data_IF_732193598322
#
_entry.id   IF_732193598322
#
_cell.length_a   1.000
_cell.length_b   1.000
_cell.length_c   1.000
_cell.angle_alpha   90.00
_cell.angle_beta   90.00
_cell.angle_gamma   90.00
#
_symmetry.space_group_name_H-M   'P 1'
#
loop_
_entity.id
_entity.type
_entity.pdbx_description
1 polymer ?
#
# COMPACT_ATOMS: atom_id res chain seq x y z
N UNK A 1 -22.83 25.66 28.06
CA UNK A 1 -21.53 24.22 28.14
C UNK A 1 -22.07 22.96 28.04
N UNK A 2 -22.35 22.58 26.78
CA UNK A 2 -22.65 20.94 26.62
C UNK A 2 -22.66 20.88 24.76
N UNK A 3 -21.72 21.26 24.44
CA UNK A 3 -21.34 20.58 22.81
C UNK A 3 -21.12 19.34 22.80
N UNK A 4 -22.02 19.22 22.38
CA UNK A 4 -22.21 17.47 22.40
C UNK A 4 -21.11 17.16 21.44
N UNK A 5 -20.30 16.05 21.60
CA UNK A 5 -19.12 15.80 20.93
C UNK A 5 -19.33 15.41 19.61
N UNK A 6 -18.56 15.86 18.60
CA UNK A 6 -19.10 15.81 17.22
C UNK A 6 -18.45 14.78 16.96
N UNK A 7 -19.07 12.95 16.96
CA UNK A 7 -18.72 12.03 16.60
C UNK A 7 -18.15 12.16 15.27
N UNK A 8 -16.38 12.18 15.28
CA UNK A 8 -15.54 12.49 13.57
C UNK A 8 -16.22 11.13 13.07
N UNK A 9 -16.20 10.58 12.01
CA UNK A 9 -16.31 9.51 11.42
C UNK A 9 -14.93 8.70 11.12
N UNK A 10 -14.36 9.53 11.13
CA UNK A 10 -12.57 9.23 11.11
C UNK A 10 -12.83 8.37 12.23
N UNK A 11 -13.10 8.68 13.88
CA UNK A 11 -13.08 7.22 14.69
C UNK A 11 -13.20 6.12 14.45
N UNK A 12 -14.29 6.15 13.67
CA UNK A 12 -14.30 4.89 13.11
C UNK A 12 -13.96 3.87 11.66
N UNK A 13 -13.56 4.84 10.76
CA UNK A 13 -12.44 4.43 9.77
C UNK A 13 -11.99 2.89 9.70
N UNK A 14 -10.78 2.82 10.75
CA UNK A 14 -10.40 2.14 10.82
C UNK A 14 -10.70 0.44 10.71
N UNK A 15 -12.21 0.94 11.43
CA UNK A 15 -13.28 -0.29 11.69
C UNK A 15 -13.53 -0.30 10.11
N UNK A 16 -14.47 0.57 9.52
CA UNK A 16 -14.75 0.49 8.10
C UNK A 16 -14.17 0.58 7.07
N UNK A 17 -12.84 0.50 7.32
CA UNK A 17 -11.58 0.90 6.10
C UNK A 17 -11.89 -0.41 5.19
N UNK A 18 -12.09 -1.91 5.82
CA UNK A 18 -11.96 -3.07 5.09
C UNK A 18 -13.06 -3.40 4.63
N UNK A 19 -14.37 -2.86 4.82
CA UNK A 19 -15.30 -2.55 4.49
C UNK A 19 -15.52 -2.35 3.27
N UNK A 20 -15.02 -0.65 3.14
CA UNK A 20 -14.90 -0.38 2.18
C UNK A 20 -14.11 -0.67 1.13
N UNK A 21 -13.10 -0.90 1.48
CA UNK A 21 -11.86 -1.50 0.16
C UNK A 21 -12.35 -2.96 -0.47
N UNK A 22 -13.59 -3.88 0.39
CA UNK A 22 -14.38 -5.01 0.12
C UNK A 22 -15.37 -4.74 -1.43
N UNK A 23 -15.81 -3.23 -1.11
CA UNK A 23 -16.95 -2.44 -1.75
C UNK A 23 -16.23 -2.20 -3.60
N UNK A 24 -14.97 -1.96 -3.05
CA UNK A 24 -14.07 -2.00 -4.62
C UNK A 24 -13.57 -3.32 -4.99
N UNK A 25 -14.17 -3.89 -4.82
CA UNK A 25 -14.69 -5.18 -5.54
C UNK A 25 -16.01 -5.61 -6.14
N UNK A 26 -16.61 -4.82 -5.87
CA UNK A 26 -18.39 -5.12 -6.72
C UNK A 26 -18.34 -5.68 -7.81
N UNK A 27 -18.83 -5.97 -8.28
CA UNK A 27 -19.44 -6.31 -10.13
C UNK A 27 -19.91 -4.83 -10.34
N UNK A 28 -20.80 -4.14 -9.80
CA UNK A 28 -21.52 -2.86 -10.23
C UNK A 28 -20.54 -1.76 -10.70
N UNK A 29 -20.23 -1.37 -11.27
CA UNK A 29 -19.00 0.00 -11.23
C UNK A 29 -19.32 0.84 -10.80
N UNK A 30 -20.75 0.90 -10.76
CA UNK A 30 -21.12 2.70 -9.84
C UNK A 30 -20.99 2.79 -8.53
N UNK A 31 -21.18 1.23 -8.02
CA UNK A 31 -21.09 1.29 -6.43
C UNK A 31 -19.48 1.18 -6.41
N UNK A 32 -18.54 0.64 -7.65
CA UNK A 32 -17.31 1.34 -7.37
C UNK A 32 -16.75 2.48 -7.21
N UNK A 33 -17.41 3.27 -8.36
CA UNK A 33 -17.05 4.40 -8.30
C UNK A 33 -17.55 5.42 -6.94
N UNK A 34 -18.83 5.34 -6.56
CA UNK A 34 -19.26 6.10 -5.67
C UNK A 34 -18.41 5.37 -3.94
N UNK A 35 -18.07 4.19 -3.91
CA UNK A 35 -17.01 3.80 -2.74
C UNK A 35 -15.26 4.65 -3.09
N UNK A 36 -15.15 4.61 -4.21
CA UNK A 36 -13.41 4.92 -4.69
C UNK A 36 -13.52 7.03 -4.38
N UNK A 37 -14.73 7.57 -4.78
CA UNK A 37 -14.57 8.92 -4.13
C UNK A 37 -14.80 9.01 -2.76
N UNK A 38 -15.88 8.29 -1.89
CA UNK A 38 -15.93 8.64 -0.54
C UNK A 38 -14.53 7.88 0.30
N UNK A 39 -14.17 6.97 -0.87
CA UNK A 39 -12.16 6.68 0.12
C UNK A 39 -11.60 7.97 -0.28
N UNK A 40 -11.62 8.53 -1.54
CA UNK A 40 -10.79 9.77 -1.60
C UNK A 40 -11.20 10.74 -0.74
N UNK A 41 -12.24 11.11 -0.48
CA UNK A 41 -12.45 11.67 0.59
C UNK A 41 -12.11 11.84 2.17
N UNK A 42 -12.27 10.80 2.61
CA UNK A 42 -11.29 10.17 3.90
C UNK A 42 -10.25 10.59 3.51
N UNK A 43 -9.21 9.72 2.56
CA UNK A 43 -7.76 9.78 2.38
C UNK A 43 -7.29 11.73 2.83
N UNK A 44 -8.16 12.51 2.17
CA UNK A 44 -8.26 13.94 2.06
C UNK A 44 -8.25 14.34 3.62
N UNK A 45 -9.30 14.04 4.22
CA UNK A 45 -9.38 14.48 5.47
C UNK A 45 -8.63 13.90 6.37
N UNK A 46 -8.50 12.99 6.17
CA UNK A 46 -7.14 12.24 7.67
C UNK A 46 -5.54 12.95 6.95
N UNK A 47 -5.18 13.38 5.85
CA UNK A 47 -4.38 14.35 5.52
C UNK A 47 -4.51 15.39 5.91
N UNK A 48 -5.39 15.88 6.47
CA UNK A 48 -5.86 17.48 6.64
C UNK A 48 -5.90 17.29 8.65
N UNK A 49 -6.19 16.22 9.04
CA UNK A 49 -6.09 15.98 10.65
C UNK A 49 -5.45 14.17 10.81
N UNK A 50 -4.16 14.35 10.95
CA UNK A 50 -3.55 12.64 11.17
C UNK A 50 -4.06 12.67 12.67
N UNK A 51 -4.02 13.37 13.16
CA UNK A 51 -4.19 13.00 14.96
C UNK A 51 -5.49 12.45 15.41
N UNK A 52 -6.21 12.66 14.49
CA UNK A 52 -7.83 12.09 14.57
C UNK A 52 -7.67 10.52 14.46
N UNK A 53 -6.88 9.72 13.96
CA UNK A 53 -7.12 8.25 14.01
C UNK A 53 -5.65 7.65 13.60
N UNK A 54 -6.14 6.25 14.12
CA UNK A 54 -5.53 5.03 14.52
C UNK A 54 -4.53 4.50 13.24
N UNK A 55 -3.54 4.96 12.46
CA UNK A 55 -2.83 4.55 11.30
C UNK A 55 -2.28 3.52 10.90
N UNK A 56 -1.69 3.39 12.11
CA UNK A 56 -1.22 1.95 12.86
C UNK A 56 -2.04 0.42 12.11
N UNK A 57 -3.42 0.71 12.78
CA UNK A 57 -4.68 -0.16 12.37
C UNK A 57 -5.06 -0.23 10.80
N UNK A 58 -5.36 1.03 10.23
CA UNK A 58 -5.59 1.60 9.15
C UNK A 58 -4.54 0.56 8.06
N UNK A 59 -3.07 0.98 8.29
CA UNK A 59 -1.92 0.37 7.85
C UNK A 59 -2.14 -1.34 7.81
N UNK A 60 -2.54 -1.81 8.96
CA UNK A 60 -2.60 -3.62 8.90
C UNK A 60 -3.48 -3.71 8.13
N UNK A 61 -4.91 -3.39 8.47
CA UNK A 61 -5.92 -3.42 7.27
C UNK A 61 -5.68 -3.21 6.25
N UNK A 62 -4.92 -2.19 5.75
CA UNK A 62 -4.63 -1.94 3.87
C UNK A 62 -3.35 -3.22 3.56
N UNK A 63 -2.66 -3.62 4.23
CA UNK A 63 -1.58 -4.87 3.86
C UNK A 63 -2.31 -5.81 3.80
N UNK A 64 -3.35 -6.14 4.19
CA UNK A 64 -4.22 -7.47 4.44
C UNK A 64 -4.54 -7.07 2.90
N UNK A 65 -5.44 -6.20 2.67
CA UNK A 65 -5.79 -5.64 1.54
C UNK A 65 -5.59 -6.27 0.30
N UNK A 66 -4.02 -5.17 0.97
CA UNK A 66 -3.47 -5.21 -0.58
C UNK A 66 -2.43 -6.52 -1.44
N UNK A 67 -2.31 -7.80 -0.03
CA UNK A 67 -2.15 -9.21 0.18
C UNK A 67 -3.39 -9.54 -1.14
N UNK A 68 -4.20 -9.64 -0.33
CA UNK A 68 -5.44 -10.49 -0.98
C UNK A 68 -5.82 -9.95 -2.41
N UNK A 69 -5.76 -8.39 -2.43
CA UNK A 69 -6.13 -8.22 -4.10
C UNK A 69 -4.61 -8.48 -5.14
N UNK A 70 -3.61 -8.38 -4.26
CA UNK A 70 -2.55 -8.70 -5.69
C UNK A 70 -2.98 -10.34 -5.30
N UNK A 71 -2.96 -11.42 -4.87
CA UNK A 71 -3.50 -12.64 -4.76
C UNK A 71 -4.52 -12.72 -6.18
N UNK A 72 -5.58 -12.16 -6.12
CA UNK A 72 -6.89 -11.82 -6.72
C UNK A 72 -6.65 -11.52 -8.22
N UNK A 73 -5.68 -10.27 -8.44
CA UNK A 73 -5.28 -9.87 -10.00
C UNK A 73 -4.69 -11.35 -10.31
N UNK A 74 -3.65 -11.76 -9.67
CA UNK A 74 -2.65 -12.69 -10.18
C UNK A 74 -3.71 -14.30 -10.64
N UNK A 75 -5.00 -14.33 -10.04
CA UNK A 75 -5.61 -15.79 -10.10
C UNK A 75 -6.28 -15.58 -11.30
N UNK A 76 -7.13 -14.10 -11.29
CA UNK A 76 -8.26 -13.89 -12.20
C UNK A 76 -7.83 -13.78 -13.91
N UNK A 77 -6.08 -13.51 -13.84
CA UNK A 77 -5.58 -13.71 -14.95
C UNK A 77 -5.32 -15.08 -15.50
N UNK A 78 -4.87 -16.00 -14.74
CA UNK A 78 -4.73 -17.55 -15.40
C UNK A 78 -6.21 -18.35 -15.74
N UNK A 79 -7.32 -17.26 -15.52
CA UNK A 79 -8.60 -18.02 -15.86
C UNK A 79 -8.84 -17.54 -17.41
N UNK A 80 -8.60 -16.26 -17.29
CA UNK A 80 -8.61 -15.86 -18.99
C UNK A 80 -7.45 -15.87 -20.15
N UNK A 81 -8.01 -17.04 -20.93
CA UNK A 81 -7.32 -17.22 -22.02
C UNK A 81 -7.96 -16.14 -22.70
N UNK A 82 -6.80 -15.33 -24.00
CA UNK A 82 -7.02 -14.73 -24.95
C UNK A 82 -8.48 -14.72 -25.42
N UNK A 83 -9.17 -13.95 -25.45
CA UNK A 83 -10.41 -13.84 -26.86
C UNK A 83 -9.38 -13.51 -28.32
N UNK A 84 -9.07 -13.86 -28.60
CA UNK A 84 -8.86 -13.73 -30.08
C UNK A 84 -9.59 -12.27 -31.01
N UNK A 85 -9.22 -11.57 -30.83
CA UNK A 85 -9.40 -10.26 -32.28
C UNK A 85 -10.73 -9.80 -32.54
N UNK A 86 -10.94 -8.50 -33.06
CA UNK A 86 -9.94 -7.86 -34.14
C UNK A 86 -9.34 -6.72 -34.02
N UNK A 87 -7.66 -6.58 -33.99
CA UNK A 87 -7.98 -4.75 -34.68
C UNK A 87 -9.15 -4.04 -35.50
N UNK A 88 -9.50 -2.84 -34.86
CA UNK A 88 -10.07 -1.74 -36.01
C UNK A 88 -9.07 -0.31 -35.51
N UNK A 89 -8.23 0.53 -36.25
CA UNK A 89 -7.94 1.44 -36.27
C UNK A 89 -8.70 2.44 -35.08
N UNK A 90 -8.08 3.36 -34.40
CA UNK A 90 -8.34 4.73 -33.93
C UNK A 90 -7.75 5.47 -33.20
N UNK A 91 -6.39 5.67 -33.56
CA UNK A 91 -5.86 6.80 -32.63
C UNK A 91 -6.33 7.67 -31.85
N UNK A 92 -6.09 8.05 -30.71
CA UNK A 92 -6.08 9.80 -29.90
C UNK A 92 -5.21 8.90 -28.34
N UNK A 93 -4.55 8.99 -27.93
CA UNK A 93 -3.97 8.72 -27.18
C UNK A 93 -4.28 10.20 -25.83
N UNK A 94 -4.96 9.96 -24.94
CA UNK A 94 -5.05 10.65 -23.72
C UNK A 94 -4.70 9.86 -22.47
N UNK A 95 -3.52 10.20 -21.95
CA UNK A 95 -3.29 9.96 -20.58
C UNK A 95 -4.03 10.28 -19.45
N UNK A 96 -4.96 10.04 -18.98
CA UNK A 96 -6.06 9.81 -18.35
C UNK A 96 -6.82 8.24 -17.97
N UNK A 97 -5.64 7.22 -17.88
CA UNK A 97 -6.65 5.97 -17.90
C UNK A 97 -7.52 5.93 -16.85
N UNK A 98 -8.80 5.85 -17.06
CA UNK A 98 -9.76 5.71 -16.14
C UNK A 98 -9.34 4.06 -15.32
N UNK A 99 -9.61 4.36 -14.19
CA UNK A 99 -9.63 3.28 -13.74
C UNK A 99 -10.66 2.22 -12.90
N UNK A 100 -11.81 3.13 -13.62
CA UNK A 100 -12.71 2.18 -13.91
C UNK A 100 -13.00 1.22 -15.10
N UNK A 101 -11.83 1.35 -15.53
CA UNK A 101 -11.65 0.26 -16.82
C UNK A 101 -10.81 -1.19 -16.42
N UNK A 102 -9.77 -0.97 -14.89
CA UNK A 102 -9.11 -1.85 -14.51
C UNK A 102 -10.37 -2.59 -13.55
N UNK A 103 -9.91 -4.31 -13.49
CA UNK A 103 -10.63 -5.49 -12.98
C UNK A 103 -11.07 -4.69 -11.49
N UNK A 104 -12.13 -4.82 -10.98
CA UNK A 104 -12.66 -4.87 -9.20
C UNK A 104 -11.18 -5.20 -8.94
N UNK A 105 -10.74 -6.47 -8.84
CA UNK A 105 -9.39 -6.26 -7.42
C UNK A 105 -8.42 -5.45 -7.77
N UNK A 106 -8.04 -5.28 -9.21
CA UNK A 106 -6.80 -4.15 -9.30
C UNK A 106 -7.43 -3.05 -8.84
N UNK A 107 -8.33 -2.43 -8.94
CA UNK A 107 -9.07 -0.91 -8.22
C UNK A 107 -8.75 -1.43 -6.73
N UNK A 108 -9.17 -2.18 -6.20
CA UNK A 108 -8.92 -2.69 -4.93
C UNK A 108 -7.76 -2.43 -4.28
N UNK A 109 -6.58 -3.14 -5.44
CA UNK A 109 -5.30 -3.29 -5.15
C UNK A 109 -4.28 -1.81 -5.08
N UNK A 110 -4.97 -0.71 -6.21
CA UNK A 110 -4.53 0.32 -6.16
C UNK A 110 -4.53 1.24 -5.45
N UNK A 111 -6.11 1.36 -4.91
CA UNK A 111 -6.81 2.14 -3.69
C UNK A 111 -5.76 1.72 -2.30
N UNK A 112 -5.63 0.55 -2.29
CA UNK A 112 -4.99 0.20 -0.71
C UNK A 112 -3.28 0.86 -0.88
N UNK A 113 -3.33 0.37 -2.23
CA UNK A 113 -1.10 0.94 -2.33
C UNK A 113 -1.64 2.64 -2.10
N UNK A 114 -2.49 3.31 -2.73
CA UNK A 114 -2.68 4.72 -2.80
C UNK A 114 -2.77 5.21 -1.15
N UNK A 115 -3.76 4.46 -0.21
CA UNK A 115 -3.88 4.83 0.99
C UNK A 115 -2.24 4.56 1.62
N UNK A 116 -1.46 3.29 1.29
CA UNK A 116 -0.32 2.93 2.20
C UNK A 116 0.90 4.28 1.70
N UNK A 117 1.00 4.94 0.76
CA UNK A 117 2.11 5.19 -0.10
C UNK A 117 1.44 6.39 0.80
N UNK A 118 0.40 7.39 0.89
CA UNK A 118 -0.43 8.50 1.40
C UNK A 118 0.32 8.28 3.03
N UNK A 119 0.61 6.95 4.03
CA UNK A 119 0.88 6.81 4.99
C UNK A 119 2.02 7.02 5.54
N UNK A 120 2.66 6.31 4.21
CA UNK A 120 3.91 6.49 4.44
C UNK A 120 5.11 7.84 4.35
N UNK A 121 4.70 8.62 3.03
CA UNK A 121 4.22 9.95 2.94
C UNK A 121 4.49 10.88 4.05
N UNK A 122 3.23 10.37 4.96
CA UNK A 122 2.97 11.47 6.05
C UNK A 122 3.85 11.27 7.08
N UNK A 123 4.28 9.65 7.73
CA UNK A 123 4.80 9.19 9.13
C UNK A 123 5.45 7.93 8.80
N UNK A 124 6.59 8.09 8.10
CA UNK A 124 7.31 6.93 7.55
C UNK A 124 8.00 5.93 8.58
N UNK A 125 8.38 7.16 9.59
CA UNK A 125 9.11 6.78 10.59
C UNK A 125 8.49 6.44 11.72
N UNK A 126 6.96 6.47 11.84
CA UNK A 126 5.81 5.90 12.87
C UNK A 126 5.68 4.24 12.32
N UNK A 127 5.84 4.17 11.36
CA UNK A 127 5.82 2.63 10.42
C UNK A 127 6.87 2.19 10.16
N UNK A 128 7.88 2.64 11.01
CA UNK A 128 9.16 1.63 11.02
C UNK A 128 8.88 0.40 11.93
N UNK A 129 7.57 0.06 12.74
CA UNK A 129 7.67 -1.42 13.28
C UNK A 129 6.80 -2.59 12.11
N UNK A 130 6.27 -1.54 11.12
CA UNK A 130 5.00 -2.20 10.06
C UNK A 130 6.03 -2.54 9.12
N UNK A 131 7.19 -2.01 8.69
CA UNK A 131 8.34 -1.85 7.52
C UNK A 131 7.67 -3.45 6.72
N UNK A 132 8.56 -4.38 7.55
CA UNK A 132 8.59 -5.69 6.60
C UNK A 132 7.39 -6.06 6.49
N UNK A 133 6.44 -5.93 6.56
CA UNK A 133 5.19 -5.98 6.54
C UNK A 133 4.06 -5.51 5.31
N UNK A 134 4.58 -4.34 5.52
CA UNK A 134 3.98 -3.20 3.97
C UNK A 134 5.52 -3.68 2.82
N UNK A 135 6.36 -3.65 3.06
CA UNK A 135 7.66 -4.48 1.98
C UNK A 135 7.15 -5.48 1.59
N UNK A 136 6.54 -6.37 2.52
CA UNK A 136 5.75 -8.41 1.93
C UNK A 136 4.95 -7.65 1.01
N UNK A 137 3.67 -6.82 1.11
CA UNK A 137 2.74 -6.52 0.65
C UNK A 137 2.70 -5.95 -0.33
N UNK A 138 4.04 -4.96 -0.71
CA UNK A 138 4.21 -4.37 -1.96
C UNK A 138 5.21 -5.19 -2.81
N UNK A 139 6.13 -6.00 -2.44
CA UNK A 139 6.91 -6.43 -3.41
C UNK A 139 6.08 -7.30 -4.41
N UNK A 140 5.34 -7.88 -4.23
CA UNK A 140 4.65 -8.90 -5.07
C UNK A 140 4.44 -8.23 -6.75
N UNK A 141 3.87 -6.46 -6.42
CA UNK A 141 3.08 -5.81 -7.37
C UNK A 141 4.89 -5.22 -7.99
N UNK A 142 5.86 -5.76 -8.19
CA UNK A 142 6.86 -5.75 -8.68
C UNK A 142 7.48 -6.56 -9.68
N UNK A 143 7.00 -7.59 -9.28
CA UNK A 143 6.67 -9.02 -9.72
C UNK A 143 5.76 -8.68 -11.08
N UNK A 144 4.92 -8.18 -11.12
CA UNK A 144 3.73 -8.50 -11.90
C UNK A 144 4.61 -7.99 -13.58
N UNK A 145 4.73 -8.00 -14.31
CA UNK A 145 5.34 -7.64 -15.70
C UNK A 145 4.25 -7.22 -16.81
N UNK A 146 2.76 -7.24 -16.11
CA UNK A 146 1.21 -6.87 -16.62
C UNK A 146 0.74 -5.76 -15.58
N UNK A 147 1.71 -5.41 -14.35
CA UNK A 147 1.18 -3.85 -13.90
C UNK A 147 0.75 -3.16 -14.56
N UNK A 148 -0.12 -2.45 -14.63
CA UNK A 148 -0.73 -0.81 -15.01
C UNK A 148 0.38 -0.18 -14.29
N UNK A 149 1.00 0.38 -15.32
CA UNK A 149 1.75 1.77 -14.56
C UNK A 149 1.55 2.51 -13.11
N UNK A 150 0.52 2.19 -12.45
CA UNK A 150 0.00 2.73 -11.55
C UNK A 150 0.25 1.77 -10.15
N UNK A 151 0.38 0.69 -10.08
CA UNK A 151 0.25 -0.27 -9.38
C UNK A 151 1.69 0.15 -8.94
N UNK A 152 2.65 -0.54 -9.79
CA UNK A 152 4.14 -0.56 -10.23
C UNK A 152 4.29 0.87 -9.63
N UNK A 153 4.71 1.63 -9.48
CA UNK A 153 5.14 3.06 -9.54
C UNK A 153 4.71 3.35 -8.37
N UNK A 154 3.54 3.29 -7.69
CA UNK A 154 3.52 2.89 -6.06
C UNK A 154 4.01 2.34 -5.35
N UNK A 155 3.99 1.15 -5.36
CA UNK A 155 4.84 0.41 -4.87
C UNK A 155 6.50 0.37 -4.96
N UNK A 156 6.86 0.83 -5.86
CA UNK A 156 8.29 1.64 -6.09
C UNK A 156 8.78 2.71 -5.25
N UNK A 157 7.86 3.05 -5.27
CA UNK A 157 7.67 4.48 -4.03
C UNK A 157 7.72 4.12 -2.78
N UNK A 158 6.87 3.39 -2.34
CA UNK A 158 6.28 2.79 -1.22
C UNK A 158 7.75 2.21 -0.21
N UNK A 159 8.49 1.29 -1.24
CA UNK A 159 9.53 0.78 -0.82
C UNK A 159 10.66 1.51 -1.01
N UNK A 160 10.99 2.70 -1.64
CA UNK A 160 12.07 3.45 -1.64
C UNK A 160 11.97 4.58 -0.32
N UNK A 161 10.79 4.81 -0.50
CA UNK A 161 10.62 5.99 1.47
C UNK A 161 10.82 5.08 2.44
N UNK A 162 10.46 3.55 2.37
CA UNK A 162 10.42 3.36 3.82
C UNK A 162 12.12 2.66 4.30
N UNK A 163 12.76 2.17 2.69
CA UNK A 163 14.48 2.25 3.10
C UNK A 163 15.09 3.36 3.18
N UNK A 164 14.12 4.49 3.07
CA UNK A 164 14.82 5.70 3.05
C UNK A 164 14.86 5.53 4.54
N UNK A 165 13.85 5.61 5.15
CA UNK A 165 13.72 6.17 6.46
C UNK A 165 13.56 4.87 7.73
N UNK A 166 14.09 3.64 7.02
CA UNK A 166 15.03 2.66 7.92
C UNK A 166 16.66 3.11 7.85
N UNK A 167 17.45 3.31 6.94
CA UNK A 167 18.46 4.05 7.16
C UNK A 167 18.52 4.88 7.91
N UNK A 168 17.78 6.30 7.86
CA UNK A 168 17.91 7.66 8.55
C UNK A 168 17.37 7.05 9.93
N UNK A 169 16.36 6.11 10.27
CA UNK A 169 16.54 5.71 11.53
C UNK A 169 18.01 4.52 12.59
N UNK A 170 18.28 4.42 11.65
CA UNK A 170 19.81 3.61 11.93
C UNK A 170 20.91 4.26 12.39
N UNK A 171 20.90 5.68 11.47
CA UNK A 171 21.80 6.68 11.67
C UNK A 171 21.48 7.72 12.80
N UNK A 172 20.55 7.75 13.26
CA UNK A 172 20.06 8.06 14.37
C UNK A 172 20.60 7.78 16.00
N UNK A 173 20.57 6.65 16.02
CA UNK A 173 21.46 5.66 17.18
C UNK A 173 22.92 5.66 16.84
N UNK A 174 23.50 6.93 17.79
CA UNK A 174 25.26 7.05 17.68
C UNK A 174 25.36 5.55 18.63
N UNK A 175 26.23 5.41 17.97
CA UNK A 175 27.46 4.49 18.93
C UNK A 175 28.02 5.13 19.73
N UNK A 176 27.94 4.48 21.14
CA UNK A 176 28.92 4.98 22.03
C UNK A 176 29.17 3.62 22.97
N UNK A 177 30.00 2.99 22.71
CA UNK A 177 30.15 2.28 23.94
C UNK A 177 29.96 1.63 25.35
N UNK A 178 30.16 0.40 25.34
CA UNK A 178 30.50 -0.79 26.00
C UNK A 178 29.63 -0.64 27.38
N UNK A 179 29.27 -1.73 27.77
CA UNK A 179 28.94 -2.35 28.99
C UNK A 179 27.88 -3.56 29.76
N UNK A 180 27.71 -4.52 29.81
CA UNK A 180 26.85 -5.61 30.76
C UNK A 180 25.73 -5.78 31.14
N UNK A 181 24.77 -5.85 30.25
CA UNK A 181 24.17 -7.68 30.78
C UNK A 181 23.33 -8.36 30.09
N UNK A 182 23.02 -9.92 30.65
CA UNK A 182 22.86 -10.64 29.61
C UNK A 182 21.06 -10.78 30.11
N UNK A 183 20.40 -10.05 29.43
CA UNK A 183 19.02 -10.76 29.08
C UNK A 183 18.81 -11.29 27.72
N UNK A 184 17.90 -13.02 27.93
CA UNK A 184 17.98 -13.39 26.73
C UNK A 184 17.25 -12.89 25.59
N UNK A 185 17.85 -12.21 24.93
CA UNK A 185 17.55 -11.80 23.56
C UNK A 185 16.89 -13.19 22.66
N UNK A 186 15.96 -13.26 22.75
CA UNK A 186 15.06 -13.96 21.50
C UNK A 186 15.72 -13.41 19.77
N UNK A 187 16.37 -13.85 19.12
CA UNK A 187 17.19 -13.35 17.95
C UNK A 187 15.97 -13.30 16.99
N UNK A 188 15.72 -12.52 16.72
CA UNK A 188 14.97 -12.00 15.28
C UNK A 188 16.48 -12.43 14.61
N UNK A 189 15.92 -13.21 13.96
CA UNK A 189 17.17 -13.79 12.99
C UNK A 189 17.21 -12.94 11.70
N UNK A 190 18.08 -12.02 11.52
CA UNK A 190 18.57 -11.23 10.58
C UNK A 190 18.74 -11.71 9.04
N UNK A 191 18.00 -12.93 9.19
CA UNK A 191 18.10 -13.93 7.62
C UNK A 191 17.16 -12.73 6.93
N UNK A 192 15.89 -13.21 7.32
CA UNK A 192 14.55 -12.42 6.26
C UNK A 192 15.19 -10.35 6.41
N UNK A 193 14.95 -9.88 7.07
CA UNK A 193 15.35 -8.12 7.06
C UNK A 193 16.73 -7.92 6.16
N UNK A 194 17.66 -8.73 5.92
CA UNK A 194 18.87 -8.85 4.85
C UNK A 194 18.21 -9.19 3.73
N UNK A 195 17.62 -10.75 3.63
CA UNK A 195 17.15 -10.92 1.92
C UNK A 195 16.50 -9.45 1.44
N UNK A 196 15.33 -9.03 2.49
CA UNK A 196 14.76 -7.78 1.53
C UNK A 196 15.50 -7.06 1.14
N UNK A 197 16.27 -6.05 1.88
CA UNK A 197 17.28 -5.11 1.80
C UNK A 197 18.24 -5.84 0.39
N UNK A 198 18.73 -7.04 0.19
CA UNK A 198 19.51 -7.48 -0.63
C UNK A 198 18.82 -7.75 -2.12
N UNK A 199 17.48 -8.26 -1.73
CA UNK A 199 16.46 -8.07 -3.07
C UNK A 199 16.14 -6.39 -3.67
N UNK A 200 15.89 -5.79 -2.93
CA UNK A 200 15.32 -4.66 -3.37
C UNK A 200 16.58 -3.97 -4.06
N UNK A 201 18.21 -4.09 -3.48
CA UNK A 201 19.55 -3.25 -4.03
C UNK A 201 19.18 -4.63 -5.42
N UNK A 202 19.53 -5.48 -5.62
CA UNK A 202 18.96 -6.23 -7.00
C UNK A 202 18.35 -5.74 -8.33
N UNK A 203 17.44 -4.96 -7.29
CA UNK A 203 16.16 -4.24 -8.55
C UNK A 203 16.76 -3.59 -8.86
N UNK A 204 17.57 -2.29 -8.04
CA UNK A 204 17.41 -0.65 -8.30
C UNK A 204 18.85 -1.00 -9.42
N UNK A 205 19.70 -1.80 -9.05
CA UNK A 205 20.99 -2.03 -10.37
C UNK A 205 20.58 -2.58 -11.64
N UNK A 206 18.72 -2.64 -12.44
CA UNK A 206 18.33 -3.39 -12.94
C UNK A 206 17.75 -2.49 -14.16
N UNK A 207 17.17 -0.83 -13.62
CA UNK A 207 16.81 -0.24 -14.26
C UNK A 207 17.84 1.46 -14.54
N UNK A 208 18.91 0.92 -15.10
CA UNK A 208 20.23 1.93 -15.32
C UNK A 208 20.56 1.02 -16.60
#
# INVERSE_FOLDING_TARGET
>A
MNSMPTLSLLNYLPSLLDGLLRILSDSNSEIRRNCELLLSDFLMEISRQPESTDVPAMVNTLIVNCRLATAAVATTLQRGGCPTAPESLGANAYPSQSLLSASPERLQQVTALRWLNAFVDTESLNLLPLVADILSATLPCLIDDRSDCSALEIAIRINEKLMKAVLCAQEAKPHSTASKSPTPYVPFTNHDSLTVYFYAQSYAGRCL
#
